data_IF_025755841202
#
_entry.id   IF_025755841202
#
_cell.length_a   1.000
_cell.length_b   1.000
_cell.length_c   1.000
_cell.angle_alpha   90.00
_cell.angle_beta   90.00
_cell.angle_gamma   90.00
#
_symmetry.space_group_name_H-M   'P 1'
#
loop_
_entity.id
_entity.type
_entity.pdbx_description
1 polymer ?
#
# COMPACT_ATOMS: atom_id res chain seq x y z
N UNK A 1 -5.37 16.39 60.11
CA UNK A 1 -5.68 16.09 59.45
C UNK A 1 -6.60 16.47 58.10
N UNK A 2 -5.71 16.47 56.77
CA UNK A 2 -6.13 16.20 55.67
C UNK A 2 -4.94 15.69 54.64
N UNK A 3 -5.30 14.60 54.80
CA UNK A 3 -4.10 13.89 53.35
C UNK A 3 -4.74 14.31 51.73
N UNK A 4 -3.90 14.80 50.65
CA UNK A 4 -3.76 15.17 49.94
C UNK A 4 -3.39 13.68 49.04
N UNK A 5 -4.69 13.25 48.39
CA UNK A 5 -4.31 12.07 47.59
C UNK A 5 -4.37 12.22 46.56
N UNK A 6 -2.86 12.45 45.48
CA UNK A 6 -2.45 12.51 44.53
C UNK A 6 -3.35 11.36 43.12
N UNK A 7 -4.16 11.23 42.06
CA UNK A 7 -4.22 10.75 41.72
C UNK A 7 -3.37 9.98 40.59
N UNK A 8 -2.89 8.79 40.79
CA UNK A 8 -1.53 7.84 39.96
C UNK A 8 -2.83 7.67 39.01
N UNK A 9 -2.25 8.42 37.73
CA UNK A 9 -2.23 8.01 36.35
C UNK A 9 -1.33 6.88 35.86
N UNK A 10 -1.92 5.75 35.49
CA UNK A 10 -1.43 4.61 34.69
C UNK A 10 -1.23 4.64 33.16
N UNK A 11 -0.40 5.26 33.20
CA UNK A 11 0.00 5.29 31.61
C UNK A 11 -0.27 3.52 31.04
N UNK A 12 -1.91 3.45 30.88
CA UNK A 12 -2.25 2.80 29.47
C UNK A 12 -1.39 2.64 28.16
N UNK A 13 -0.34 1.40 28.53
CA UNK A 13 0.57 1.29 27.38
C UNK A 13 -0.64 0.82 26.12
N UNK A 14 -0.30 1.82 25.19
CA UNK A 14 -0.87 1.33 23.82
C UNK A 14 -0.45 0.30 23.43
N UNK A 15 -1.30 -0.52 23.15
CA UNK A 15 -1.32 -1.81 22.32
C UNK A 15 -0.44 -1.36 20.57
N UNK A 16 0.52 -1.71 20.50
CA UNK A 16 1.39 -1.43 19.34
C UNK A 16 -0.27 -1.56 18.05
N UNK A 17 -0.22 -1.02 17.25
CA UNK A 17 -1.01 -1.41 15.95
C UNK A 17 -0.84 -2.52 15.22
N UNK A 18 -1.95 -3.18 14.71
CA UNK A 18 -1.66 -4.60 14.34
C UNK A 18 -0.31 -4.71 12.79
N UNK A 19 0.13 -3.40 12.17
CA UNK A 19 1.29 -3.04 11.42
C UNK A 19 2.30 -2.75 12.07
N UNK A 20 2.64 -2.29 12.90
CA UNK A 20 3.54 -2.49 13.74
C UNK A 20 4.25 -3.68 14.68
N UNK A 21 3.24 -4.54 15.20
CA UNK A 21 3.58 -5.65 15.57
C UNK A 21 4.27 -6.30 14.35
N UNK A 22 4.01 -6.33 13.11
CA UNK A 22 3.58 -7.32 11.85
C UNK A 22 5.80 -6.32 11.17
N UNK A 23 5.57 -5.27 11.66
CA UNK A 23 6.89 -4.07 11.25
C UNK A 23 8.06 -5.37 12.21
N UNK A 24 7.70 -5.25 13.53
CA UNK A 24 8.53 -5.94 14.61
C UNK A 24 9.33 -7.13 14.08
N UNK A 25 8.30 -7.76 13.73
CA UNK A 25 8.65 -9.20 13.22
C UNK A 25 9.52 -9.76 12.23
N UNK A 26 9.09 -8.27 11.21
CA UNK A 26 9.73 -9.05 9.91
C UNK A 26 11.26 -7.73 10.31
N UNK A 27 11.41 -6.72 10.96
CA UNK A 27 12.80 -6.19 11.21
C UNK A 27 13.75 -7.38 12.05
N UNK A 28 13.23 -7.65 13.39
CA UNK A 28 13.35 -8.85 13.86
C UNK A 28 13.89 -10.10 12.59
N UNK A 29 13.15 -10.63 11.65
CA UNK A 29 13.29 -11.23 10.92
C UNK A 29 14.82 -11.19 10.02
N UNK A 30 14.75 -9.67 9.44
CA UNK A 30 15.97 -9.12 8.72
C UNK A 30 16.87 -9.06 9.43
N UNK A 31 17.41 -8.77 10.34
CA UNK A 31 18.18 -8.87 11.45
C UNK A 31 19.18 -9.63 11.36
N UNK A 32 18.34 -10.88 11.44
CA UNK A 32 18.97 -11.95 12.13
C UNK A 32 19.96 -13.01 11.08
N UNK A 33 19.94 -12.42 9.77
CA UNK A 33 20.27 -12.65 8.73
C UNK A 33 21.45 -11.79 8.36
N UNK A 34 22.84 -12.19 8.55
CA UNK A 34 23.59 -11.28 6.95
C UNK A 34 23.80 -11.15 5.88
N UNK A 35 23.79 -12.55 5.13
CA UNK A 35 23.77 -12.67 3.92
C UNK A 35 22.18 -13.17 3.59
N UNK A 36 21.40 -12.29 3.18
CA UNK A 36 20.08 -12.92 2.80
C UNK A 36 20.42 -13.46 1.73
N UNK A 37 21.22 -13.21 0.58
CA UNK A 37 21.33 -13.76 -0.54
C UNK A 37 21.48 -15.56 -0.50
N UNK A 38 22.04 -15.55 0.34
CA UNK A 38 22.80 -16.73 0.63
C UNK A 38 21.52 -18.32 1.08
N UNK A 39 20.75 -17.57 1.41
CA UNK A 39 19.77 -18.57 2.11
C UNK A 39 19.38 -19.15 1.60
N UNK A 40 19.08 -20.57 1.70
CA UNK A 40 18.24 -21.14 0.72
C UNK A 40 16.84 -22.03 1.20
N UNK A 41 16.49 -21.86 2.77
CA UNK A 41 15.86 -22.22 3.29
C UNK A 41 15.62 -21.40 4.26
N UNK A 42 13.85 -20.73 4.68
CA UNK A 42 13.56 -20.64 6.03
C UNK A 42 12.62 -21.12 6.25
N UNK A 43 12.43 -21.28 7.75
CA UNK A 43 11.50 -22.24 9.01
C UNK A 43 10.03 -21.44 8.21
N UNK A 44 9.20 -22.22 8.53
CA UNK A 44 7.68 -22.14 8.25
C UNK A 44 6.73 -20.89 9.25
N UNK A 45 7.43 -20.83 10.06
CA UNK A 45 7.57 -19.32 11.04
C UNK A 45 8.27 -18.44 10.36
N UNK A 46 9.73 -18.55 9.60
CA UNK A 46 10.22 -17.31 9.25
C UNK A 46 9.72 -16.65 7.58
N UNK A 47 8.81 -17.64 7.04
CA UNK A 47 8.30 -17.82 5.37
C UNK A 47 6.92 -17.05 5.92
N UNK A 48 6.43 -17.27 6.91
CA UNK A 48 4.80 -17.32 7.75
C UNK A 48 4.69 -15.34 7.98
N UNK A 49 6.19 -14.86 8.75
CA UNK A 49 6.63 -13.60 8.39
C UNK A 49 6.71 -12.61 7.42
N UNK A 50 7.58 -13.30 6.07
CA UNK A 50 7.33 -12.03 4.92
C UNK A 50 5.78 -12.37 4.42
N UNK A 51 5.63 -13.49 4.53
CA UNK A 51 3.52 -13.34 4.16
C UNK A 51 2.92 -12.57 4.74
N UNK A 52 2.69 -12.50 6.09
CA UNK A 52 2.36 -11.78 7.29
C UNK A 52 2.86 -10.54 6.36
N UNK A 53 4.16 -9.33 6.28
CA UNK A 53 4.09 -8.12 5.70
C UNK A 53 3.88 -8.40 4.53
N UNK A 54 3.83 -8.77 3.72
CA UNK A 54 3.36 -8.52 2.07
C UNK A 54 2.01 -8.42 2.30
N UNK A 55 1.05 -9.27 3.11
CA UNK A 55 -0.66 -9.09 3.04
C UNK A 55 -1.02 -7.75 4.08
N UNK A 56 -0.05 -7.44 5.12
CA UNK A 56 -0.34 -5.83 5.64
C UNK A 56 0.40 -5.00 4.91
N UNK A 57 1.45 -5.08 3.62
CA UNK A 57 0.95 -4.36 3.06
C UNK A 57 0.24 -3.89 2.17
N UNK A 58 -1.03 -5.00 1.77
CA UNK A 58 -2.48 -4.34 1.06
C UNK A 58 -1.76 -5.30 -0.33
N UNK A 59 -0.99 -6.14 -0.37
CA UNK A 59 -0.70 -7.12 -1.31
C UNK A 59 -2.01 -8.78 -1.07
N UNK A 60 -2.58 -9.48 -1.80
CA UNK A 60 -2.93 -10.97 -2.29
C UNK A 60 -2.53 -11.86 -2.91
N UNK A 61 -1.36 -12.12 -1.64
CA UNK A 61 -0.26 -13.15 -2.07
C UNK A 61 -0.98 -14.54 -1.26
N UNK A 62 -0.77 -15.96 -2.57
CA UNK A 62 -1.36 -16.85 -1.77
C UNK A 62 -0.37 -17.95 -0.79
N UNK A 63 0.91 -17.35 -1.29
CA UNK A 63 2.38 -17.73 -0.74
C UNK A 63 3.64 -17.29 -1.25
N UNK A 64 4.18 -17.17 -0.48
CA UNK A 64 6.18 -17.27 -0.01
C UNK A 64 6.63 -18.63 -0.77
N UNK A 65 7.65 -18.00 -1.55
CA UNK A 65 8.18 -19.43 -1.97
C UNK A 65 10.21 -19.19 -1.76
N UNK A 66 11.03 -20.12 -1.90
CA UNK A 66 12.40 -20.03 -2.39
C UNK A 66 12.16 -19.69 -4.29
N UNK A 67 12.61 -18.35 -4.74
CA UNK A 67 13.08 -18.19 -6.06
C UNK A 67 13.18 -16.58 -6.38
N UNK A 68 14.28 -16.24 -7.39
CA UNK A 68 14.64 -14.79 -7.92
C UNK A 68 13.72 -14.86 -9.13
N UNK A 69 13.04 -13.42 -8.96
CA UNK A 69 12.68 -12.94 -10.45
C UNK A 69 12.91 -12.14 -10.97
N UNK A 70 12.87 -12.14 -12.46
CA UNK A 70 13.71 -11.35 -13.80
C UNK A 70 13.12 -10.25 -14.45
N UNK A 71 13.24 -9.27 -14.60
CA UNK A 71 12.41 -8.04 -15.02
C UNK A 71 12.85 -8.54 -16.12
N UNK A 72 12.17 -7.92 -17.59
CA UNK A 72 12.93 -7.68 -19.09
C UNK A 72 12.88 -5.98 -19.34
N UNK A 73 14.08 -5.50 -20.03
CA UNK A 73 14.32 -4.38 -19.93
C UNK A 73 13.10 -4.19 -21.85
N UNK A 74 12.42 -2.96 -22.34
CA UNK A 74 11.73 -2.85 -23.18
C UNK A 74 12.29 -1.91 -23.92
N UNK A 75 12.36 -1.85 -24.99
CA UNK A 75 12.87 -0.88 -26.33
C UNK A 75 11.56 0.03 -26.54
N UNK A 76 11.92 1.13 -27.13
CA UNK A 76 10.67 2.34 -27.53
C UNK A 76 9.51 1.89 -27.92
N UNK A 77 9.54 0.93 -28.77
CA UNK A 77 8.13 0.19 -29.01
C UNK A 77 7.48 -0.94 -28.30
N UNK A 78 7.90 -1.19 -27.19
CA UNK A 78 7.47 -2.01 -25.94
C UNK A 78 8.31 -3.84 -26.17
N UNK A 79 9.19 -3.95 -27.25
CA UNK A 79 9.73 -5.02 -27.74
C UNK A 79 10.79 -5.28 -26.77
N UNK A 80 10.82 -6.80 -26.25
CA UNK A 80 11.77 -7.18 -25.62
C UNK A 80 13.14 -6.31 -25.99
N UNK A 81 14.26 -6.13 -25.43
CA UNK A 81 15.75 -6.23 -25.71
C UNK A 81 16.65 -6.85 -25.00
N UNK A 82 16.20 -8.16 -24.82
CA UNK A 82 16.72 -9.43 -24.54
C UNK A 82 17.34 -9.28 -23.22
N UNK A 83 17.52 -7.99 -22.71
CA UNK A 83 18.16 -7.37 -21.17
C UNK A 83 17.33 -7.87 -20.29
N UNK A 84 18.19 -8.22 -19.03
CA UNK A 84 17.24 -8.74 -17.85
C UNK A 84 17.63 -7.81 -16.90
N UNK A 85 16.87 -7.99 -15.59
CA UNK A 85 17.42 -7.17 -14.41
C UNK A 85 16.88 -7.95 -13.54
N UNK A 86 17.37 -7.91 -11.99
CA UNK A 86 16.92 -8.77 -10.71
C UNK A 86 15.63 -8.13 -10.02
N UNK A 87 14.90 -8.66 -9.81
CA UNK A 87 13.48 -7.71 -9.09
C UNK A 87 13.98 -7.88 -7.66
N UNK A 88 14.10 -9.29 -7.07
CA UNK A 88 14.65 -9.52 -5.93
C UNK A 88 15.84 -9.91 -5.67
N UNK A 89 16.69 -9.21 -5.60
CA UNK A 89 18.35 -9.23 -5.98
C UNK A 89 18.66 -9.80 -4.24
N UNK A 90 18.33 -8.87 -3.37
CA UNK A 90 18.48 -9.78 -1.89
C UNK A 90 17.75 -10.35 -1.41
N UNK A 91 17.10 -10.31 -1.26
CA UNK A 91 15.92 -11.63 -0.52
C UNK A 91 15.55 -12.56 -1.40
N UNK A 92 15.59 -14.23 -1.33
CA UNK A 92 16.30 -15.53 -2.48
C UNK A 92 14.18 -15.93 -2.36
N UNK A 93 13.27 -14.94 -1.86
CA UNK A 93 11.74 -15.32 -2.08
C UNK A 93 11.17 -14.89 -2.81
N UNK A 94 10.17 -15.55 -3.70
CA UNK A 94 8.98 -14.34 -4.45
C UNK A 94 7.43 -14.66 -3.48
N UNK A 95 7.00 -13.96 -4.05
CA UNK A 95 5.56 -13.80 -3.90
C UNK A 95 4.78 -14.42 -5.07
N UNK A 96 3.84 -15.38 -4.81
CA UNK A 96 2.80 -15.57 -6.05
C UNK A 96 1.69 -15.29 -5.16
N UNK A 97 0.76 -15.32 -6.79
CA UNK A 97 -0.43 -14.67 -6.46
C UNK A 97 -1.63 -15.14 -6.49
N UNK A 98 -2.80 -14.74 -5.67
CA UNK A 98 -4.15 -15.31 -5.48
C UNK A 98 -4.70 -16.05 -6.36
N UNK A 99 -4.51 -14.87 -7.13
CA UNK A 99 -5.70 -15.25 -8.32
C UNK A 99 -5.11 -15.97 -9.73
N UNK A 100 -4.25 -16.13 -9.45
CA UNK A 100 -3.33 -17.26 -11.44
C UNK A 100 -2.27 -18.13 -10.90
N UNK A 101 -2.11 -18.72 -9.63
CA UNK A 101 -0.70 -19.02 -9.01
C UNK A 101 0.34 -18.74 -10.08
N UNK A 102 0.61 -17.35 -10.71
CA UNK A 102 1.81 -16.74 -10.83
C UNK A 102 2.44 -15.78 -10.00
N UNK A 103 3.71 -15.79 -10.44
CA UNK A 103 4.61 -14.84 -9.91
C UNK A 103 4.07 -13.32 -9.95
N UNK A 104 3.97 -12.86 -8.47
CA UNK A 104 3.49 -11.09 -8.53
C UNK A 104 4.89 -10.62 -8.01
N UNK A 105 5.33 -9.91 -9.29
CA UNK A 105 6.16 -9.39 -9.50
C UNK A 105 6.34 -8.02 -9.15
N UNK A 106 5.61 -7.24 -8.49
CA UNK A 106 5.38 -5.96 -8.20
C UNK A 106 5.12 -6.47 -6.47
N UNK A 107 4.45 -7.70 -5.68
CA UNK A 107 4.80 -7.65 -4.45
C UNK A 107 6.34 -8.14 -4.16
N UNK A 108 6.86 -8.70 -5.18
CA UNK A 108 8.01 -9.84 -5.08
C UNK A 108 9.06 -8.25 -4.97
N UNK A 109 9.24 -7.63 -5.70
CA UNK A 109 10.10 -6.41 -5.53
C UNK A 109 9.93 -5.25 -4.56
N UNK A 110 8.08 -5.19 -4.07
CA UNK A 110 8.18 -4.46 -2.73
C UNK A 110 9.05 -5.35 -1.28
N UNK A 111 9.07 -6.44 -1.43
CA UNK A 111 9.57 -7.18 -0.06
C UNK A 111 11.22 -7.18 -0.64
N UNK A 112 12.03 -7.67 -1.61
CA UNK A 112 12.94 -7.04 -1.70
C UNK A 112 13.62 -5.92 -1.39
N UNK A 113 12.48 -4.30 -1.62
CA UNK A 113 13.11 -3.10 -0.88
C UNK A 113 12.88 -2.93 0.15
N UNK A 114 11.93 -3.47 1.40
CA UNK A 114 11.63 -3.98 2.34
C UNK A 114 13.26 -4.09 3.25
N UNK A 115 13.16 -5.23 2.59
CA UNK A 115 14.75 -6.29 3.70
C UNK A 115 15.45 -5.54 3.43
N UNK A 116 15.85 -4.55 2.04
CA UNK A 116 17.32 -3.77 1.74
C UNK A 116 17.10 -2.63 2.94
N UNK A 117 15.99 -2.09 2.74
CA UNK A 117 16.01 -0.99 3.80
C UNK A 117 15.85 -0.89 4.81
N UNK A 118 15.44 -2.06 5.76
CA UNK A 118 16.11 -2.59 6.98
C UNK A 118 17.64 -3.10 7.15
N UNK A 119 18.43 -3.61 6.08
CA UNK A 119 19.78 -4.58 6.00
C UNK A 119 20.67 -3.45 5.74
N UNK A 120 19.96 -2.58 5.18
CA UNK A 120 21.18 -1.45 4.43
C UNK A 120 21.18 -0.33 5.49
N UNK A 121 19.84 -0.13 6.16
CA UNK A 121 19.73 0.72 7.31
C UNK A 121 20.31 0.53 8.74
N UNK A 122 20.26 -0.61 9.17
CA UNK A 122 21.10 -1.44 10.46
C UNK A 122 22.71 -1.28 9.29
N UNK A 123 23.49 -1.71 8.80
CA UNK A 123 24.58 -1.58 8.50
C UNK A 123 25.38 -0.68 7.83
N UNK A 124 24.50 -0.20 7.23
CA UNK A 124 25.17 1.02 6.39
C UNK A 124 25.13 2.51 7.11
N UNK A 125 23.66 2.81 7.68
CA UNK A 125 23.19 4.06 8.11
C UNK A 125 23.02 4.00 9.81
N UNK A 126 23.86 2.96 10.43
CA UNK A 126 23.51 2.43 11.80
C UNK A 126 22.59 2.77 12.81
N UNK A 127 21.82 2.82 12.22
CA UNK A 127 20.24 2.67 12.97
C UNK A 127 19.60 1.85 13.58
N UNK A 128 19.14 1.89 14.44
CA UNK A 128 18.40 1.45 15.98
C UNK A 128 17.38 0.74 15.07
N UNK A 129 17.30 -0.52 15.44
CA UNK A 129 15.77 -1.70 15.85
C UNK A 129 14.59 -0.82 15.77
N UNK A 130 14.31 0.09 16.65
CA UNK A 130 12.82 0.62 16.86
C UNK A 130 13.11 1.56 15.87
N UNK A 131 14.05 2.76 15.09
CA UNK A 131 13.74 3.48 13.98
C UNK A 131 13.20 2.74 12.63
N UNK A 132 13.82 1.07 12.58
CA UNK A 132 13.62 0.41 12.06
C UNK A 132 12.25 0.27 11.92
N UNK A 133 11.74 -0.24 13.11
CA UNK A 133 10.69 -0.68 13.08
C UNK A 133 9.11 0.66 13.07
N UNK A 134 9.88 1.81 13.39
CA UNK A 134 8.60 2.63 12.65
C UNK A 134 8.74 2.72 11.88
N UNK A 135 9.66 3.19 10.57
CA UNK A 135 10.04 3.46 9.18
C UNK A 135 9.24 2.41 8.59
N UNK A 136 9.48 0.49 8.77
CA UNK A 136 8.74 0.07 8.57
C UNK A 136 7.33 -0.26 8.37
N UNK A 137 6.83 0.05 9.78
CA UNK A 137 5.38 0.19 10.01
C UNK A 137 5.03 1.23 9.16
N UNK A 138 5.49 2.57 8.84
CA UNK A 138 4.97 3.49 8.08
C UNK A 138 4.86 2.78 6.65
N UNK A 139 5.89 2.40 5.88
CA UNK A 139 5.91 1.92 4.81
C UNK A 139 4.73 0.69 4.74
N UNK A 140 4.26 -0.23 5.34
CA UNK A 140 3.65 -0.98 5.29
C UNK A 140 2.24 -0.53 5.10
N UNK A 141 2.00 0.34 6.09
CA UNK A 141 0.88 1.50 5.84
C UNK A 141 0.76 2.32 4.88
N UNK A 142 1.60 2.42 4.48
CA UNK A 142 1.46 3.41 2.89
C UNK A 142 1.60 2.82 1.79
N UNK A 143 2.14 1.58 2.41
CA UNK A 143 1.82 0.22 0.78
C UNK A 143 0.27 0.00 0.60
N UNK A 144 -0.81 -0.02 1.32
CA UNK A 144 -1.98 -0.44 1.40
C UNK A 144 -2.52 0.99 0.14
N UNK A 145 -3.54 0.18 -0.73
CA UNK A 145 -4.02 0.55 -1.38
C UNK A 145 -5.15 1.49 -0.96
N UNK A 146 -5.74 2.76 -2.11
CA UNK A 146 -7.15 3.20 -1.23
C UNK A 146 -8.25 2.34 -1.47
N UNK A 147 -8.77 2.09 -0.37
CA UNK A 147 -10.25 1.65 -0.88
C UNK A 147 -11.06 1.93 -1.82
N UNK A 148 -11.82 1.41 -2.76
CA UNK A 148 -12.38 2.12 -3.48
C UNK A 148 -13.76 2.50 -3.22
N UNK A 149 -13.71 3.94 -3.32
CA UNK A 149 -15.16 4.97 -3.34
C UNK A 149 -16.66 4.16 -3.53
N UNK A 150 -17.51 3.95 -3.52
CA UNK A 150 -18.59 3.50 -3.59
C UNK A 150 -18.98 5.48 -4.17
N UNK A 151 -19.74 5.30 -6.07
CA UNK A 151 -19.98 6.68 -6.14
C UNK A 151 -21.45 6.32 -6.15
N UNK A 152 -22.06 4.89 -6.39
CA UNK A 152 -23.57 5.46 -6.70
C UNK A 152 -24.07 3.55 -6.36
N UNK A 153 -25.16 3.53 -5.66
CA UNK A 153 -25.86 2.62 -4.98
C UNK A 153 -26.03 1.20 -6.13
N UNK A 154 -25.68 1.02 -7.31
CA UNK A 154 -25.04 0.46 -8.51
C UNK A 154 -24.11 -0.23 -8.55
N UNK A 155 -23.39 -0.22 -7.72
CA UNK A 155 -21.67 -0.28 -7.59
C UNK A 155 -21.13 -0.03 -8.17
N UNK A 156 -21.05 1.28 -8.76
CA UNK A 156 -19.88 2.04 -9.61
C UNK A 156 -18.90 2.25 -8.44
N UNK A 157 -17.93 2.44 -9.00
CA UNK A 157 -16.41 2.40 -7.63
C UNK A 157 -15.30 3.33 -8.38
N UNK A 158 -14.61 4.72 -7.67
CA UNK A 158 -13.91 4.82 -7.95
C UNK A 158 -12.59 4.38 -7.20
N UNK A 159 -11.79 4.07 -7.63
CA UNK A 159 -10.17 3.54 -7.48
C UNK A 159 -9.29 4.80 -7.68
N UNK A 160 -8.16 4.62 -6.59
CA UNK A 160 -7.49 5.29 -7.04
C UNK A 160 -6.67 5.04 -8.41
N UNK A 161 -5.80 5.63 -9.22
CA UNK A 161 -4.80 5.83 -10.23
C UNK A 161 -3.81 4.18 -10.19
N UNK A 162 -3.29 3.53 -10.91
CA UNK A 162 -2.16 2.55 -10.84
C UNK A 162 -1.21 3.31 -10.43
N UNK A 163 -0.34 2.61 -9.63
CA UNK A 163 0.84 3.03 -8.67
C UNK A 163 1.66 3.89 -9.65
N UNK A 164 2.32 4.90 -9.38
CA UNK A 164 3.58 5.37 -9.85
C UNK A 164 4.69 4.86 -9.32
N UNK A 165 5.37 4.36 -10.02
CA UNK A 165 6.31 3.67 -9.67
C UNK A 165 7.89 4.22 -9.03
N UNK A 166 8.51 4.67 -7.79
CA UNK A 166 9.27 5.58 -7.31
C UNK A 166 10.36 5.91 -7.85
N UNK A 167 10.97 6.96 -8.45
CA UNK A 167 12.07 7.00 -9.12
C UNK A 167 13.22 6.03 -8.56
N UNK A 168 14.57 5.61 -9.09
CA UNK A 168 15.70 5.05 -8.85
C UNK A 168 16.04 4.57 -7.77
N UNK A 169 15.75 2.98 -7.35
CA UNK A 169 16.74 2.12 -6.28
C UNK A 169 15.29 1.94 -5.36
N UNK A 170 14.20 2.42 -5.51
CA UNK A 170 13.08 2.08 -4.80
C UNK A 170 11.74 1.93 -5.23
N UNK A 171 11.82 1.26 -7.20
CA UNK A 171 11.00 1.24 -8.00
C UNK A 171 9.82 0.59 -7.34
N UNK A 172 9.44 -0.10 -6.20
CA UNK A 172 8.37 -0.85 -6.11
C UNK A 172 7.87 -0.53 -4.39
N UNK A 173 8.53 0.31 -4.01
CA UNK A 173 7.75 1.56 -2.75
C UNK A 173 7.01 2.55 -3.62
N UNK A 174 5.43 2.55 -3.23
CA UNK A 174 4.38 3.53 -3.57
C UNK A 174 3.94 3.67 -2.63
N UNK A 175 3.87 5.33 -2.63
CA UNK A 175 3.18 6.36 -2.06
C UNK A 175 1.38 5.96 -2.68
N UNK A 176 0.56 5.24 -2.06
CA UNK A 176 -0.43 5.32 -2.18
C UNK A 176 -1.99 6.36 -1.84
N UNK A 177 -2.62 6.52 -2.58
CA UNK A 177 -3.71 7.61 -2.16
C UNK A 177 -4.52 7.70 -1.14
N UNK A 178 -4.17 8.47 0.26
CA UNK A 178 -4.75 8.24 1.78
C UNK A 178 -6.44 9.01 1.82
N UNK A 179 -7.00 8.58 2.75
CA UNK A 179 -8.31 9.68 2.87
C UNK A 179 -8.28 11.23 3.33
N UNK A 180 -7.19 11.39 3.88
CA UNK A 180 -6.67 12.91 4.20
C UNK A 180 -6.01 13.64 2.69
N UNK A 181 -5.54 12.61 1.85
CA UNK A 181 -5.33 13.53 0.68
C UNK A 181 -6.55 14.19 -0.02
N UNK A 182 -5.78 15.22 -0.74
CA UNK A 182 -6.37 16.50 -1.35
C UNK A 182 -7.27 15.75 -2.59
N UNK A 183 -8.19 15.99 -3.03
CA UNK A 183 -8.93 15.85 -4.45
C UNK A 183 -8.44 16.77 -4.96
N UNK A 184 -7.73 16.21 -6.32
CA UNK A 184 -7.18 17.26 -7.76
C UNK A 184 -8.14 17.04 -8.64
N UNK A 185 -7.18 17.75 -9.88
CA UNK A 185 -8.74 17.92 -11.10
C UNK A 185 -8.91 16.84 -11.74
N UNK A 186 -8.34 15.72 -11.36
CA UNK A 186 -8.33 14.04 -11.74
C UNK A 186 -8.46 13.13 -10.74
N UNK A 187 -9.57 12.53 -9.87
CA UNK A 187 -9.46 11.76 -9.08
C UNK A 187 -9.30 10.47 -8.74
N UNK A 188 -9.00 9.99 -9.55
CA UNK A 188 -9.02 8.48 -9.39
C UNK A 188 -9.41 7.59 -11.21
N UNK A 189 -9.64 6.46 -11.12
CA UNK A 189 -10.12 5.71 -12.16
C UNK A 189 -11.44 4.89 -11.91
N UNK A 190 -12.50 5.03 -12.82
CA UNK A 190 -13.45 4.82 -12.57
C UNK A 190 -13.60 3.00 -12.54
N UNK A 191 -13.84 2.06 -12.05
CA UNK A 191 -13.67 0.34 -11.99
C UNK A 191 -13.78 0.14 -12.82
N UNK A 192 -15.40 0.17 -13.29
CA UNK A 192 -16.22 -0.51 -14.17
C UNK A 192 -15.42 -0.49 -16.15
N UNK A 193 -15.21 0.84 -16.12
CA UNK A 193 -14.52 1.12 -17.55
C UNK A 193 -13.46 1.48 -17.76
N UNK A 194 -12.49 1.82 -16.78
CA UNK A 194 -10.86 1.68 -16.57
C UNK A 194 -10.62 2.83 -17.01
N UNK A 195 -11.64 4.20 -17.03
CA UNK A 195 -11.35 5.32 -17.36
C UNK A 195 -10.98 6.55 -16.54
N UNK A 196 -10.42 7.64 -16.53
CA UNK A 196 -10.10 8.61 -15.99
C UNK A 196 -11.62 9.14 -15.29
N UNK A 197 -11.43 9.61 -13.98
CA UNK A 197 -12.52 10.42 -13.58
C UNK A 197 -11.85 11.82 -13.01
N UNK A 198 -12.50 12.77 -13.61
CA UNK A 198 -12.28 14.12 -13.63
C UNK A 198 -13.46 14.79 -12.53
N UNK A 199 -12.51 15.82 -11.24
CA UNK A 199 -13.67 16.58 -10.63
C UNK A 199 -13.84 17.86 -11.64
N UNK A 200 -14.94 18.80 -11.45
CA UNK A 200 -15.43 19.69 -12.42
C UNK A 200 -16.37 20.06 -11.45
N UNK A 201 -16.36 21.28 -11.43
CA UNK A 201 -17.28 22.55 -10.89
C UNK A 201 -18.70 22.42 -11.75
N UNK A 202 -19.32 21.73 -11.28
CA UNK A 202 -20.84 21.45 -11.77
C UNK A 202 -21.93 23.02 -11.40
N UNK A 203 -22.03 23.33 -10.26
CA UNK A 203 -22.76 24.06 -9.40
C UNK A 203 -22.37 25.86 -9.06
N UNK A 204 -22.92 26.37 -8.22
CA UNK A 204 -22.47 27.63 -6.97
C UNK A 204 -21.92 26.68 -5.65
N UNK A 205 -22.65 25.52 -5.63
CA UNK A 205 -22.40 24.95 -4.17
C UNK A 205 -21.77 23.00 -4.15
N UNK A 206 -22.35 22.71 -5.01
CA UNK A 206 -21.63 21.51 -5.68
C UNK A 206 -20.52 21.51 -7.19
N UNK A 207 -19.43 20.39 -6.82
CA UNK A 207 -18.86 19.71 -7.69
C UNK A 207 -19.16 18.42 -8.42
N UNK A 208 -18.65 17.76 -9.39
CA UNK A 208 -19.25 17.11 -10.04
C UNK A 208 -18.23 15.72 -10.29
N UNK A 209 -17.80 14.40 -9.87
CA UNK A 209 -17.01 13.91 -10.24
C UNK A 209 -17.36 13.08 -11.71
N UNK A 210 -16.95 13.45 -13.28
CA UNK A 210 -17.12 12.64 -14.37
C UNK A 210 -16.33 12.06 -14.97
N UNK A 211 -16.80 10.61 -15.16
CA UNK A 211 -16.07 9.11 -15.70
C UNK A 211 -15.73 9.86 -17.56
N UNK A 212 -14.35 10.00 -17.98
CA UNK A 212 -14.22 10.44 -19.16
C UNK A 212 -14.67 9.05 -20.34
N UNK A 213 -14.76 7.64 -20.08
CA UNK A 213 -15.08 7.22 -20.75
C UNK A 213 -16.67 6.99 -20.59
N UNK A 214 -17.53 6.66 -19.66
CA UNK A 214 -18.85 6.31 -19.94
C UNK A 214 -19.90 7.28 -19.36
N UNK A 215 -18.96 8.56 -19.29
CA UNK A 215 -19.99 10.00 -18.78
C UNK A 215 -20.59 9.59 -17.73
N UNK A 216 -20.26 8.36 -16.35
CA UNK A 216 -21.03 8.39 -15.27
C UNK A 216 -20.55 9.98 -14.41
N UNK A 217 -21.81 10.48 -14.25
CA UNK A 217 -21.69 11.68 -13.11
C UNK A 217 -22.49 11.78 -12.23
N UNK A 218 -21.44 12.08 -10.64
CA UNK A 218 -21.76 11.89 -9.52
C UNK A 218 -21.41 13.38 -9.00
N UNK A 219 -22.30 14.14 -8.30
CA UNK A 219 -22.84 15.45 -7.69
C UNK A 219 -22.27 15.50 -6.37
N UNK A 220 -21.57 16.22 -5.67
CA UNK A 220 -20.80 16.43 -4.31
C UNK A 220 -20.73 17.30 -3.85
N UNK A 221 -21.37 18.03 -2.56
CA UNK A 221 -20.84 19.68 -2.22
C UNK A 221 -19.59 19.82 -2.59
N UNK A 222 -18.99 21.38 -2.95
CA UNK A 222 -17.70 21.53 -2.93
C UNK A 222 -17.18 22.05 -1.82
N UNK A 223 -17.37 21.41 -0.69
CA UNK A 223 -16.91 21.59 0.90
C UNK A 223 -16.38 20.35 0.62
N UNK A 224 -16.89 19.83 0.35
CA UNK A 224 -15.88 18.10 -0.11
C UNK A 224 -14.17 18.41 -0.68
N UNK A 225 -13.09 18.20 -0.04
CA UNK A 225 -11.84 18.65 -0.01
C UNK A 225 -10.76 17.22 -0.32
N UNK A 226 -11.30 15.59 0.30
CA UNK A 226 -10.29 14.77 0.74
C UNK A 226 -10.94 13.70 0.30
N UNK A 227 -10.92 12.58 -0.02
CA UNK A 227 -11.13 11.09 -0.48
C UNK A 227 -12.14 10.93 0.66
N UNK A 228 -11.12 11.56 2.09
CA UNK A 228 -12.27 10.81 2.72
C UNK A 228 -13.35 11.68 2.97
N UNK A 229 -13.57 12.84 3.14
CA UNK A 229 -15.19 13.18 3.15
C UNK A 229 -15.60 12.85 1.83
N UNK A 230 -15.41 12.52 0.45
CA UNK A 230 -16.04 12.68 -0.37
C UNK A 230 -16.75 10.68 -0.32
N UNK A 231 -15.80 9.96 0.71
CA UNK A 231 -16.07 8.80 0.96
C UNK A 231 -17.52 8.74 1.92
N UNK A 232 -17.58 9.52 2.80
CA UNK A 232 -18.65 10.41 4.05
C UNK A 232 -19.70 10.80 3.27
N UNK A 233 -19.96 11.18 2.66
CA UNK A 233 -20.59 11.66 1.77
C UNK A 233 -21.63 11.37 0.47
N UNK A 234 -20.82 10.59 -0.02
CA UNK A 234 -21.54 9.18 -0.69
C UNK A 234 -22.28 8.33 -0.05
N UNK A 235 -21.68 8.09 0.84
CA UNK A 235 -22.24 6.93 1.49
C UNK A 235 -23.40 7.57 2.41
N UNK A 236 -23.61 8.08 2.50
CA UNK A 236 -24.29 9.01 3.07
C UNK A 236 -25.65 9.37 2.06
N UNK A 237 -25.55 9.77 1.30
CA UNK A 237 -26.19 9.82 -0.07
C UNK A 237 -26.92 8.59 -0.61
N UNK A 238 -26.60 7.49 -0.05
CA UNK A 238 -26.89 6.34 -1.06
C UNK A 238 -27.78 5.99 -0.06
N UNK A 239 -27.79 6.27 1.61
CA UNK A 239 -28.73 5.54 2.49
C UNK A 239 -30.13 6.59 2.21
N UNK A 240 -30.00 7.58 1.54
CA UNK A 240 -31.32 8.49 1.34
C UNK A 240 -32.28 8.19 0.36
N UNK A 241 -31.35 7.35 -0.66
CA UNK A 241 -32.25 6.97 -1.75
C UNK A 241 -33.51 5.66 -1.12
N UNK A 242 -34.43 6.23 -1.26
CA UNK A 242 -35.87 5.04 -1.08
C UNK A 242 -35.80 4.42 -2.25
N UNK A 243 -35.95 2.74 -2.00
CA UNK A 243 -36.33 2.08 -3.00
C UNK A 243 -37.63 1.91 -3.84
#
# INVERSE_FOLDING_TARGET
>A
MRASTFPNQKQEAEMPSNTTAVAIRFVDLALRYKQWDEIQTLSEDEVQILFDTVSAAGFDPARVVPGKLRGHYRDQDGSSTGETYPINGLCPFKVVSGDEDGDHYFATGWLDCALRRVVNGSTRQNEGREKLTEVMAEEIERSVPLEPIPLTPEGDLLREYPPGTCGYGLIYFVKHTRDESSLGSCVGVHEYCDNWMDRRRATKTHDALVCRGCHLRVLFPKEVKTYGDLRQVLASQQVQSPA
#
